data_IF_443654441729
#
_entry.id   IF_443654441729
#
_cell.length_a   1.000
_cell.length_b   1.000
_cell.length_c   1.000
_cell.angle_alpha   90.00
_cell.angle_beta   90.00
_cell.angle_gamma   90.00
#
_symmetry.space_group_name_H-M   'P 1'
#
loop_
_entity.id
_entity.type
_entity.pdbx_description
1 polymer ?
#
# COMPACT_ATOMS: atom_id res chain seq x y z
N UNK A 1 46.48 54.71 -58.38
CA UNK A 1 47.09 53.88 -56.98
C UNK A 1 46.77 54.20 -55.51
N UNK A 2 45.67 53.85 -55.19
CA UNK A 2 44.60 53.94 -54.39
C UNK A 2 44.22 52.38 -53.39
N UNK A 3 45.00 52.50 -52.05
CA UNK A 3 44.74 51.03 -51.45
C UNK A 3 43.72 51.23 -50.44
N UNK A 4 42.85 50.59 -50.00
CA UNK A 4 41.59 50.58 -49.29
C UNK A 4 41.87 49.01 -48.58
N UNK A 5 42.25 49.13 -47.34
CA UNK A 5 42.53 47.59 -46.36
C UNK A 5 41.17 46.87 -46.22
N UNK A 6 41.36 45.51 -46.34
CA UNK A 6 40.56 44.84 -45.91
C UNK A 6 40.27 45.01 -44.03
N UNK A 7 38.73 45.36 -44.24
CA UNK A 7 37.92 44.91 -42.61
C UNK A 7 37.45 44.12 -42.19
N UNK A 8 38.61 42.80 -41.64
CA UNK A 8 37.66 41.09 -41.17
C UNK A 8 36.33 41.30 -40.72
N UNK A 9 35.14 40.85 -41.35
CA UNK A 9 33.75 40.63 -40.81
C UNK A 9 33.47 39.35 -39.89
N UNK A 10 34.60 39.68 -38.64
CA UNK A 10 34.19 38.41 -38.43
C UNK A 10 32.76 37.61 -37.97
N UNK A 11 32.24 36.96 -38.69
CA UNK A 11 30.81 36.41 -38.14
C UNK A 11 30.89 34.97 -37.44
N UNK A 12 30.57 35.26 -35.85
CA UNK A 12 30.52 34.29 -35.19
C UNK A 12 29.08 33.88 -35.21
N UNK A 13 28.70 32.97 -36.29
CA UNK A 13 27.69 32.01 -36.02
C UNK A 13 27.92 31.11 -34.81
N UNK A 14 26.61 31.63 -33.91
CA UNK A 14 26.58 30.70 -32.70
C UNK A 14 25.38 30.33 -33.18
N UNK A 15 25.65 28.93 -33.10
CA UNK A 15 24.10 27.95 -33.42
C UNK A 15 23.64 27.66 -31.75
N UNK A 16 22.60 28.30 -32.14
CA UNK A 16 21.74 28.33 -30.56
C UNK A 16 21.29 26.74 -30.64
N UNK A 17 22.01 25.20 -29.99
CA UNK A 17 21.71 24.34 -30.36
C UNK A 17 20.42 24.61 -28.90
N UNK A 18 19.10 24.64 -29.10
CA UNK A 18 17.83 24.57 -28.43
C UNK A 18 18.03 23.23 -27.88
N UNK A 19 18.61 22.51 -27.00
CA UNK A 19 18.23 21.38 -26.57
C UNK A 19 16.66 21.42 -25.97
N UNK A 20 15.87 20.65 -26.94
CA UNK A 20 14.45 20.47 -26.20
C UNK A 20 14.29 19.26 -25.11
N UNK A 21 14.98 19.81 -24.39
CA UNK A 21 14.86 19.18 -23.26
C UNK A 21 13.06 18.43 -22.73
N UNK A 22 12.55 17.58 -23.17
CA UNK A 22 11.59 17.08 -23.08
C UNK A 22 11.65 16.68 -21.52
N UNK A 23 10.30 17.44 -20.52
CA UNK A 23 10.48 17.21 -19.36
C UNK A 23 9.65 15.90 -19.13
N UNK A 24 10.04 14.46 -19.00
CA UNK A 24 9.51 13.05 -18.92
C UNK A 24 9.28 13.27 -17.04
N UNK A 25 8.15 13.98 -16.64
CA UNK A 25 7.51 14.05 -14.91
C UNK A 25 6.98 12.45 -15.15
N UNK A 26 8.13 12.04 -13.52
CA UNK A 26 7.37 10.79 -13.51
C UNK A 26 6.32 10.65 -12.89
N UNK A 27 5.40 9.54 -13.33
CA UNK A 27 4.18 9.38 -12.62
C UNK A 27 3.97 8.61 -11.45
N UNK A 28 3.20 9.14 -10.50
CA UNK A 28 3.41 8.46 -9.15
C UNK A 28 3.22 7.44 -8.77
N UNK A 29 3.33 6.67 -8.20
CA UNK A 29 2.83 5.37 -8.09
C UNK A 29 2.92 4.57 -6.36
N UNK A 30 2.23 4.06 -5.78
CA UNK A 30 1.92 3.21 -4.51
C UNK A 30 1.49 1.67 -4.62
N UNK A 31 2.62 1.20 -3.84
CA UNK A 31 2.29 -0.22 -4.18
C UNK A 31 1.03 -0.70 -2.67
N UNK A 32 0.00 -1.50 -2.67
CA UNK A 32 -0.24 -2.50 -1.67
C UNK A 32 -0.87 -3.56 -2.08
N UNK A 33 -0.14 -4.35 -1.33
CA UNK A 33 -0.49 -6.36 -1.68
C UNK A 33 0.44 -6.35 -3.14
N UNK A 34 -0.59 -7.30 -3.92
CA UNK A 34 0.13 -7.53 -5.64
C UNK A 34 -0.75 -6.87 -6.20
N UNK A 35 -0.86 -5.08 -5.74
CA UNK A 35 -1.49 -4.09 -6.90
C UNK A 35 -0.06 -2.64 -6.88
N UNK A 36 -0.05 -2.52 -7.80
CA UNK A 36 0.56 -1.09 -8.27
C UNK A 36 -0.59 -0.13 -8.33
N UNK A 37 -0.72 0.83 -7.94
CA UNK A 37 -1.67 1.71 -8.29
C UNK A 37 -0.85 3.21 -8.64
N UNK A 38 -1.26 3.81 -9.85
CA UNK A 38 -0.95 4.83 -10.62
C UNK A 38 -1.87 6.04 -10.79
N UNK A 39 -0.96 7.58 -10.37
CA UNK A 39 -1.57 8.19 -10.73
C UNK A 39 -1.03 9.21 -11.87
N UNK A 40 -1.90 8.91 -12.88
CA UNK A 40 -1.72 9.60 -14.28
C UNK A 40 -2.82 10.15 -14.83
N UNK A 41 -3.77 11.32 -14.57
CA UNK A 41 -4.79 11.84 -14.60
C UNK A 41 -5.91 11.33 -14.85
N UNK A 42 -5.99 10.13 -14.03
CA UNK A 42 -6.82 9.38 -13.33
C UNK A 42 -6.32 7.97 -12.43
N UNK A 43 -7.00 7.35 -12.06
CA UNK A 43 -6.57 6.17 -11.44
C UNK A 43 -6.29 4.96 -11.93
N UNK A 44 -5.23 4.55 -12.30
CA UNK A 44 -4.94 3.06 -12.72
C UNK A 44 -4.36 2.01 -11.94
N UNK A 45 -4.85 0.53 -11.71
CA UNK A 45 -4.55 -0.23 -11.10
C UNK A 45 -3.95 -1.53 -11.94
N UNK A 46 -2.79 -1.85 -11.54
CA UNK A 46 -2.40 -3.04 -12.11
C UNK A 46 -2.00 -3.97 -11.02
N UNK A 47 -2.04 -5.56 -11.74
CA UNK A 47 -1.26 -6.43 -10.98
C UNK A 47 0.19 -6.15 -11.12
N UNK A 48 0.74 -6.51 -9.64
CA UNK A 48 2.37 -5.83 -9.59
C UNK A 48 3.32 -7.49 -9.93
N UNK A 49 2.64 -8.48 -9.86
CA UNK A 49 2.92 -9.82 -10.16
C UNK A 49 2.89 -10.17 -12.14
N UNK A 50 1.86 -9.33 -12.54
CA UNK A 50 1.69 -9.87 -14.51
C UNK A 50 1.43 -8.74 -14.99
N UNK A 51 1.58 -7.15 -14.57
CA UNK A 51 1.51 -6.22 -15.50
C UNK A 51 0.22 -5.72 -16.26
N UNK A 52 -0.79 -6.82 -15.35
CA UNK A 52 -2.25 -6.72 -16.01
C UNK A 52 -2.77 -5.44 -15.29
N UNK A 53 -3.65 -4.90 -16.09
CA UNK A 53 -4.44 -4.04 -15.61
C UNK A 53 -5.81 -4.16 -15.02
N UNK A 54 -6.41 -4.26 -13.91
CA UNK A 54 -7.14 -4.20 -12.93
C UNK A 54 -8.52 -3.24 -12.66
N UNK A 55 -9.27 -3.98 -13.17
CA UNK A 55 -10.52 -3.44 -13.70
C UNK A 55 -11.23 -2.83 -12.55
N UNK A 56 -10.96 -3.02 -11.01
CA UNK A 56 -11.39 -2.53 -10.15
C UNK A 56 -11.88 -0.85 -9.94
N UNK A 57 -10.83 -0.20 -10.62
CA UNK A 57 -10.96 1.59 -11.10
C UNK A 57 -11.80 1.77 -12.17
N UNK A 58 -12.97 1.01 -12.66
CA UNK A 58 -13.97 1.34 -13.77
C UNK A 58 -14.54 2.43 -13.16
N UNK A 59 -15.27 3.81 -13.47
CA UNK A 59 -16.04 4.79 -12.88
C UNK A 59 -17.08 4.17 -12.87
N UNK A 60 -18.00 4.66 -11.54
CA UNK A 60 -17.76 6.04 -10.93
C UNK A 60 -16.49 5.44 -10.31
N UNK A 61 -15.70 6.42 -10.07
CA UNK A 61 -14.80 6.24 -9.04
C UNK A 61 -15.79 7.26 -7.41
N UNK A 62 -15.34 6.49 -6.56
CA UNK A 62 -16.35 7.25 -5.50
C UNK A 62 -15.24 7.42 -4.22
N UNK A 63 -15.84 8.96 -3.63
CA UNK A 63 -14.95 9.35 -2.39
C UNK A 63 -16.02 8.25 -0.97
N UNK A 64 -15.42 8.25 0.48
CA UNK A 64 -15.63 8.10 1.37
C UNK A 64 -17.84 7.89 1.49
N UNK A 65 -17.97 8.94 1.12
CA UNK A 65 -19.08 9.78 1.10
C UNK A 65 -20.34 9.11 -0.24
N UNK A 66 -19.72 8.51 -1.15
CA UNK A 66 -20.47 7.93 -2.15
C UNK A 66 -20.65 9.14 -3.41
N UNK A 67 -19.70 10.11 -3.18
CA UNK A 67 -19.89 11.36 -4.56
C UNK A 67 -18.99 10.63 -5.34
N UNK A 68 -19.10 11.12 -7.07
CA UNK A 68 -18.46 10.61 -8.13
C UNK A 68 -17.10 11.44 -7.95
N UNK A 69 -16.45 10.95 -7.92
CA UNK A 69 -14.60 12.21 -8.01
C UNK A 69 -13.69 11.57 -9.56
N UNK A 70 -14.62 11.09 -10.31
CA UNK A 70 -14.26 10.92 -11.30
C UNK A 70 -13.41 11.86 -11.93
N UNK A 71 -13.57 13.16 -12.15
CA UNK A 71 -13.19 14.58 -12.98
C UNK A 71 -12.38 14.85 -12.74
N UNK A 72 -12.09 14.88 -10.83
CA UNK A 72 -11.29 15.81 -10.27
C UNK A 72 -9.83 15.00 -10.64
N UNK A 73 -9.76 13.69 -10.85
CA UNK A 73 -8.63 12.21 -10.94
C UNK A 73 -8.07 12.93 -12.38
N UNK A 74 -8.75 13.90 -13.27
CA UNK A 74 -8.49 14.06 -14.26
C UNK A 74 -7.00 14.95 -14.18
N UNK A 75 -6.91 15.57 -13.27
CA UNK A 75 -5.34 15.98 -12.46
C UNK A 75 -4.83 15.55 -11.38
N UNK A 76 -5.02 14.22 -11.12
CA UNK A 76 -4.12 13.66 -10.25
C UNK A 76 -2.48 13.45 -10.60
N UNK A 77 -1.73 13.90 -9.76
CA UNK A 77 -0.47 13.68 -9.41
C UNK A 77 0.17 13.02 -8.45
N UNK A 78 -0.26 12.81 -7.66
CA UNK A 78 0.63 11.74 -6.31
C UNK A 78 -0.56 10.79 -5.59
N UNK A 79 -0.48 10.10 -5.21
CA UNK A 79 -0.75 8.95 -4.82
C UNK A 79 -0.11 8.18 -3.08
N UNK A 80 -0.93 8.35 -2.64
CA UNK A 80 -0.54 7.29 -1.01
C UNK A 80 -1.86 6.69 -1.06
N UNK A 81 -1.85 5.09 -0.44
CA UNK A 81 -2.92 4.27 -0.20
C UNK A 81 -2.72 4.16 1.17
N UNK A 82 -3.58 4.16 2.17
CA UNK A 82 -3.82 4.11 3.61
C UNK A 82 -4.79 3.34 4.19
N UNK A 83 -5.15 2.05 4.65
CA UNK A 83 -6.26 1.12 4.63
C UNK A 83 -6.54 0.90 3.43
N UNK A 84 -8.00 0.91 3.07
CA UNK A 84 -8.55 0.67 1.97
C UNK A 84 -8.75 1.82 0.69
N UNK A 85 -8.44 3.08 1.46
CA UNK A 85 -8.89 4.31 0.73
C UNK A 85 -7.17 4.87 -0.16
N UNK A 86 -7.23 5.38 -1.58
CA UNK A 86 -6.53 6.18 -2.18
C UNK A 86 -6.34 7.56 -1.79
N UNK A 87 -5.55 8.03 -0.92
CA UNK A 87 -5.60 9.62 -1.34
C UNK A 87 -4.57 9.70 -2.44
N UNK A 88 -5.40 10.87 -3.19
CA UNK A 88 -4.62 11.46 -4.64
C UNK A 88 -4.52 12.74 -4.43
N UNK A 89 -3.73 13.71 -5.11
CA UNK A 89 -3.53 14.70 -5.28
C UNK A 89 -3.90 15.10 -6.18
N UNK A 90 -4.52 16.16 -6.16
CA UNK A 90 -5.07 16.72 -7.62
C UNK A 90 -4.73 18.31 -7.97
N UNK A 91 -4.92 18.32 -9.01
CA UNK A 91 -4.79 20.38 -9.36
C UNK A 91 -5.94 20.71 -10.27
N UNK A 92 -7.53 20.81 -9.33
CA UNK A 92 -8.44 21.30 -10.15
C UNK A 92 -8.40 22.51 -10.50
N UNK A 93 -8.94 23.72 -11.21
CA UNK A 93 -8.75 24.85 -11.71
C UNK A 93 -9.87 25.74 -10.80
N UNK A 94 -9.26 26.80 -10.35
CA UNK A 94 -10.52 27.48 -9.96
C UNK A 94 -11.25 28.42 -11.07
N UNK A 95 -12.19 29.23 -10.91
CA UNK A 95 -13.08 29.85 -11.75
C UNK A 95 -12.54 30.69 -12.41
N UNK A 96 -11.04 31.05 -12.49
CA UNK A 96 -10.22 32.28 -13.19
C UNK A 96 -9.09 31.42 -14.06
N UNK A 97 -9.71 29.81 -13.92
CA UNK A 97 -8.38 29.08 -14.68
C UNK A 97 -6.96 28.50 -14.04
N UNK A 98 -6.77 29.03 -12.55
CA UNK A 98 -5.67 28.69 -12.22
C UNK A 98 -5.34 27.58 -11.20
N UNK A 99 -4.54 27.10 -11.39
CA UNK A 99 -4.74 25.60 -10.67
C UNK A 99 -4.45 25.67 -9.29
N UNK A 100 -5.29 24.91 -8.41
CA UNK A 100 -4.96 24.67 -6.80
C UNK A 100 -4.81 23.29 -6.71
N UNK A 101 -3.87 23.41 -5.51
CA UNK A 101 -3.67 22.04 -4.55
C UNK A 101 -4.86 21.45 -3.71
N UNK A 102 -5.32 20.31 -4.15
CA UNK A 102 -6.52 19.91 -3.51
C UNK A 102 -5.95 18.43 -3.69
N UNK A 103 -6.77 17.25 -2.13
CA UNK A 103 -6.82 15.94 -2.16
C UNK A 103 -8.28 15.63 -2.29
N UNK A 104 -8.19 14.44 -2.95
CA UNK A 104 -9.75 13.77 -3.36
C UNK A 104 -8.83 12.18 -2.62
N UNK A 105 -10.36 11.40 -1.82
CA UNK A 105 -9.91 10.25 -1.31
C UNK A 105 -10.72 9.10 -1.97
N UNK A 106 -10.50 7.90 -2.73
CA UNK A 106 -11.58 7.10 -3.49
C UNK A 106 -11.26 5.59 -2.21
N UNK A 107 -12.48 5.44 -2.32
CA UNK A 107 -12.42 3.89 -1.81
C UNK A 107 -12.04 2.67 -3.27
N UNK A 108 -10.76 2.06 -2.32
CA UNK A 108 -10.14 0.77 -3.30
C UNK A 108 -10.12 -0.34 -2.70
N UNK A 109 -10.80 -0.63 -1.31
CA UNK A 109 -11.24 -1.94 -1.15
C UNK A 109 -11.41 -2.86 -2.30
N UNK A 110 -12.20 -2.49 -3.35
CA UNK A 110 -12.32 -3.61 -4.25
C UNK A 110 -11.35 -3.89 -5.26
N UNK A 111 -10.38 -3.32 -5.00
CA UNK A 111 -9.07 -3.04 -5.62
C UNK A 111 -7.80 -4.17 -5.04
N UNK A 112 -7.98 -4.38 -3.45
CA UNK A 112 -7.28 -4.78 -2.38
C UNK A 112 -7.82 -6.04 -2.83
N UNK A 113 -7.98 -7.19 -2.98
CA UNK A 113 -7.97 -8.66 -3.18
C UNK A 113 -7.09 -9.10 -2.00
N UNK A 114 -7.87 -9.24 -0.62
CA UNK A 114 -7.60 -9.72 0.66
C UNK A 114 -7.99 -11.60 -0.15
N UNK A 115 -6.78 -11.53 0.10
CA UNK A 115 -6.48 -13.43 0.44
C UNK A 115 -7.49 -13.73 1.43
N UNK A 116 -8.35 -14.43 1.63
CA UNK A 116 -9.01 -15.10 3.15
C UNK A 116 -8.07 -16.03 2.93
N UNK A 117 -7.45 -16.40 4.48
CA UNK A 117 -7.32 -17.61 4.70
C UNK A 117 -8.21 -18.25 5.04
N UNK A 118 -8.93 -19.59 4.72
CA UNK A 118 -9.64 -20.50 4.95
C UNK A 118 -9.15 -20.66 6.67
N UNK A 119 -10.42 -20.66 7.68
CA UNK A 119 -9.92 -21.24 9.03
C UNK A 119 -9.76 -22.45 9.07
N UNK A 120 -10.32 -23.54 8.06
CA UNK A 120 -9.32 -24.94 8.11
C UNK A 120 -7.76 -25.34 7.95
N UNK A 121 -7.19 -23.62 7.24
CA UNK A 121 -5.65 -23.84 6.61
C UNK A 121 -5.04 -22.98 8.30
N UNK A 122 -5.69 -22.59 8.90
CA UNK A 122 -5.54 -22.74 9.88
C UNK A 122 -5.29 -23.57 11.36
N UNK A 123 -5.63 -24.85 10.94
CA UNK A 123 -5.56 -25.73 12.08
C UNK A 123 -4.30 -26.09 12.64
N UNK A 124 -3.98 -25.46 13.67
CA UNK A 124 -2.63 -26.69 14.04
C UNK A 124 -3.17 -27.93 14.68
N UNK A 125 -1.89 -28.98 14.42
CA UNK A 125 -1.75 -30.28 14.16
C UNK A 125 -0.77 -30.91 14.77
N UNK A 126 -1.32 -32.16 15.67
CA UNK A 126 -0.32 -32.97 16.61
C UNK A 126 0.13 -33.91 16.53
N UNK A 127 0.88 -34.77 16.10
CA UNK A 127 1.63 -36.19 15.82
C UNK A 127 2.09 -36.70 17.23
N UNK A 128 1.30 -37.23 18.04
CA UNK A 128 2.11 -37.69 19.09
C UNK A 128 2.84 -38.75 18.74
N UNK A 129 3.01 -39.83 17.98
CA UNK A 129 3.52 -41.09 17.44
C UNK A 129 5.18 -40.47 17.31
N UNK A 130 4.53 -39.40 16.24
CA UNK A 130 5.97 -39.28 15.24
C UNK A 130 6.84 -38.11 16.37
N UNK A 131 5.99 -37.12 17.33
CA UNK A 131 6.26 -35.97 18.06
C UNK A 131 6.38 -34.86 17.30
N UNK A 132 5.57 -34.48 16.61
CA UNK A 132 5.16 -33.45 15.54
C UNK A 132 4.29 -32.33 15.72
N UNK A 133 4.77 -31.37 16.00
CA UNK A 133 3.60 -30.07 16.11
C UNK A 133 3.60 -29.24 14.71
N UNK A 134 2.72 -29.01 14.42
CA UNK A 134 2.18 -28.17 13.37
C UNK A 134 1.03 -27.17 13.21
N UNK A 135 1.75 -25.79 13.92
CA UNK A 135 1.30 -24.46 13.65
C UNK A 135 1.23 -23.42 12.79
N UNK A 136 0.52 -23.89 11.24
CA UNK A 136 -0.06 -22.97 10.25
C UNK A 136 -0.03 -21.29 10.55
N UNK A 137 -0.60 -20.21 9.59
CA UNK A 137 -0.54 -19.28 9.98
C UNK A 137 0.01 -18.42 11.27
N UNK A 138 1.82 -18.76 11.19
CA UNK A 138 1.93 -17.83 12.52
C UNK A 138 2.75 -16.17 11.44
N UNK A 139 2.32 -15.37 12.47
CA UNK A 139 2.58 -13.84 11.80
C UNK A 139 4.01 -13.52 12.37
N UNK A 140 4.98 -13.58 11.07
CA UNK A 140 6.40 -13.15 11.31
C UNK A 140 6.63 -11.80 11.04
N UNK A 141 7.16 -10.35 10.62
CA UNK A 141 7.46 -9.17 10.19
C UNK A 141 6.35 -9.38 8.94
N UNK A 142 5.56 -9.41 9.26
CA UNK A 142 4.32 -9.14 7.98
C UNK A 142 4.08 -10.30 6.85
N UNK A 143 4.83 -11.59 7.50
CA UNK A 143 4.69 -12.36 6.42
C UNK A 143 3.81 -13.64 7.41
N UNK A 144 3.27 -14.52 6.88
CA UNK A 144 2.87 -15.67 7.39
C UNK A 144 3.22 -16.92 7.14
N UNK A 145 3.93 -17.84 7.88
CA UNK A 145 4.76 -18.80 7.88
C UNK A 145 3.86 -20.15 8.87
N UNK A 146 4.35 -21.65 7.76
CA UNK A 146 4.10 -22.53 8.97
C UNK A 146 5.09 -22.73 9.76
N UNK A 147 4.51 -22.85 11.42
CA UNK A 147 6.16 -23.47 12.12
C UNK A 147 5.53 -25.18 12.45
N UNK A 148 6.91 -25.57 12.66
CA UNK A 148 6.78 -26.94 12.93
C UNK A 148 8.04 -26.92 14.12
N UNK A 149 7.57 -28.20 15.37
CA UNK A 149 7.93 -28.31 16.39
C UNK A 149 8.44 -29.82 16.60
N UNK A 150 9.45 -30.03 16.27
CA UNK A 150 10.03 -31.40 16.51
C UNK A 150 10.16 -32.07 17.92
N UNK A 151 9.73 -33.08 18.91
CA UNK A 151 10.05 -33.40 19.91
C UNK A 151 11.41 -33.99 20.24
N UNK A 152 11.89 -33.43 21.17
CA UNK A 152 13.24 -34.02 21.86
C UNK A 152 13.23 -35.12 22.43
N UNK A 153 13.43 -36.32 21.08
CA UNK A 153 13.68 -37.58 21.70
C UNK A 153 11.59 -38.06 22.60
N UNK A 154 12.21 -38.68 23.97
CA UNK A 154 10.84 -39.01 24.67
C UNK A 154 10.86 -37.92 25.83
N UNK A 155 11.21 -36.54 25.18
CA UNK A 155 11.08 -35.82 26.36
C UNK A 155 9.46 -34.89 26.05
N UNK A 156 9.17 -34.05 27.29
CA UNK A 156 7.95 -33.34 26.48
C UNK A 156 8.27 -32.08 25.75
N UNK A 157 9.50 -31.47 25.49
CA UNK A 157 10.25 -30.83 25.32
C UNK A 157 10.44 -30.55 23.81
N UNK A 158 10.13 -29.34 23.32
CA UNK A 158 9.50 -29.24 21.51
C UNK A 158 10.85 -28.67 20.87
N UNK A 159 11.61 -28.23 19.46
CA UNK A 159 11.96 -27.77 19.20
C UNK A 159 11.89 -27.13 18.39
N UNK A 160 11.97 -25.90 18.00
CA UNK A 160 11.12 -25.02 16.46
C UNK A 160 12.22 -25.03 15.34
N UNK A 161 11.34 -25.60 14.49
CA UNK A 161 11.85 -25.42 13.19
C UNK A 161 10.75 -24.65 12.12
N UNK A 162 11.05 -23.46 11.46
CA UNK A 162 10.61 -22.95 10.41
C UNK A 162 10.80 -22.85 8.89
N UNK A 163 9.39 -22.97 8.63
CA UNK A 163 9.13 -23.39 7.20
C UNK A 163 8.67 -22.14 6.54
N UNK A 164 9.81 -21.10 5.89
CA UNK A 164 9.15 -20.25 5.44
C UNK A 164 8.81 -19.61 4.32
N UNK A 165 7.76 -20.83 3.44
CA UNK A 165 7.02 -20.73 3.14
C UNK A 165 5.82 -21.56 2.69
N UNK A 166 4.43 -20.81 3.01
CA UNK A 166 2.89 -21.61 3.04
C UNK A 166 2.62 -20.67 1.47
N UNK A 167 2.69 -21.44 0.71
CA UNK A 167 2.59 -21.31 -0.89
C UNK A 167 1.03 -20.52 -0.85
N UNK A 168 0.10 -21.72 -0.10
CA UNK A 168 -1.46 -20.97 0.01
C UNK A 168 -1.61 -19.26 0.90
N UNK A 169 -0.51 -19.18 1.41
CA UNK A 169 -0.34 -18.23 2.86
C UNK A 169 0.15 -16.92 2.43
N UNK A 170 0.95 -16.88 1.09
CA UNK A 170 2.12 -15.81 0.64
C UNK A 170 1.07 -14.46 0.20
N UNK A 171 1.61 -13.58 0.92
CA UNK A 171 0.75 -11.84 0.83
C UNK A 171 -0.22 -12.10 2.00
N UNK A 172 -0.65 -12.45 2.67
CA UNK A 172 -2.01 -12.54 3.91
C UNK A 172 -1.10 -11.33 4.23
N UNK A 173 -1.95 -10.50 4.84
CA UNK A 173 -1.78 -9.76 5.64
C UNK A 173 -3.73 -9.38 6.41
N UNK A 174 -3.26 -9.05 7.64
CA UNK A 174 -4.04 -8.65 8.60
C UNK A 174 -4.79 -7.47 8.53
N UNK A 175 -5.50 -7.02 8.32
CA UNK A 175 -5.60 -5.68 8.76
C UNK A 175 -5.85 -5.15 10.13
N UNK A 176 -4.50 -4.58 10.65
CA UNK A 176 -4.40 -4.19 12.10
C UNK A 176 -5.82 -3.03 12.36
N UNK A 177 -6.70 -3.23 12.89
CA UNK A 177 -7.75 -2.37 13.54
C UNK A 177 -7.37 -1.53 14.74
N UNK A 178 -6.36 -0.96 14.68
CA UNK A 178 -5.68 0.27 15.23
C UNK A 178 -6.95 1.39 15.22
N UNK A 179 -8.19 1.45 15.92
CA UNK A 179 -9.04 2.51 16.12
C UNK A 179 -10.12 1.73 17.45
N UNK A 180 -10.00 2.14 18.88
CA UNK A 180 -9.07 2.99 19.07
C UNK A 180 -8.78 2.91 20.76
N UNK A 181 -8.52 3.38 22.18
CA UNK A 181 -8.17 2.95 23.10
C UNK A 181 -9.62 4.28 23.65
N UNK A 182 -9.27 4.21 25.35
CA UNK A 182 -11.05 4.72 26.01
C UNK A 182 -12.20 3.39 26.09
N UNK A 183 -12.12 3.62 28.00
CA UNK A 183 -12.26 4.67 28.86
C UNK A 183 -12.21 3.52 30.18
N UNK A 184 -11.04 3.62 30.93
CA UNK A 184 -10.86 2.72 32.69
C UNK A 184 -11.67 3.45 33.99
N UNK A 185 -13.03 3.03 33.72
CA UNK A 185 -13.66 3.79 34.51
C UNK A 185 -13.72 3.08 35.97
N UNK A 186 -12.61 3.70 36.54
CA UNK A 186 -12.24 2.95 38.01
C UNK A 186 -13.40 3.76 39.43
N UNK A 187 -14.94 3.30 39.34
CA UNK A 187 -15.25 3.33 40.61
C UNK A 187 -15.34 2.63 41.65
N UNK A 188 -14.32 3.23 42.21
CA UNK A 188 -13.60 2.75 43.96
C UNK A 188 -14.71 3.77 45.26
N UNK A 189 -16.19 2.37 45.02
CA UNK A 189 -16.91 2.55 46.66
C UNK A 189 -16.53 2.06 47.38
N UNK A 190 -15.95 2.93 49.15
CA UNK A 190 -15.50 1.97 49.87
C UNK A 190 -16.47 1.72 50.78
N UNK A 191 -16.21 0.45 51.39
CA UNK A 191 -16.63 -0.13 52.69
C UNK A 191 -17.99 0.66 53.37
N UNK A 192 -18.75 -1.06 53.58
CA UNK A 192 -19.00 -1.52 54.99
C UNK A 192 -19.50 -2.73 55.66
N UNK A 193 -18.49 -3.35 56.89
CA UNK A 193 -18.91 -4.26 57.62
C UNK A 193 -19.17 -5.79 57.23
N UNK A 194 -17.88 -6.37 57.50
CA UNK A 194 -17.71 -7.39 59.20
C UNK A 194 -18.39 -8.26 59.00
N UNK A 195 -17.56 -9.48 59.03
CA UNK A 195 -17.09 -10.30 60.14
C UNK A 195 -17.94 -12.08 60.14
N UNK A 196 -17.31 -12.91 60.53
CA UNK A 196 -17.57 -14.26 60.76
C UNK A 196 -17.48 -15.31 59.29
N UNK A 197 -16.68 -16.46 59.25
CA UNK A 197 -16.37 -17.36 60.38
C UNK A 197 -14.89 -17.03 59.91
#
# INVERSE_FOLDING_TARGET
MTVIKHQKFSIFSAFFLLCMCGNVIAESIAIKHDQIFIADKGLVVKNLLTGQLNQCTAPPLLDPAGNDVSSLLATATDIVIKRNLAVITVHPADNQGNATTDTVTVDVSKCLEQKTIPVKECISTVDLDRGVLTIPCVKINDSIVTVSMDRRGNSSNWEVTFFQNNSTMANYNEDDDDDDDDDDDDEETNKSEQKKR
#
